data_IF_452184043225
#
_entry.id   IF_452184043225
#
_cell.length_a   1.000
_cell.length_b   1.000
_cell.length_c   1.000
_cell.angle_alpha   90.00
_cell.angle_beta   90.00
_cell.angle_gamma   90.00
#
_symmetry.space_group_name_H-M   'P 1'
#
loop_
_entity.id
_entity.type
_entity.pdbx_description
1 polymer ?
#
# COMPACT_ATOMS: atom_id res chain seq x y z
N UNK A 1 -18.66 -14.86 -5.39
CA UNK A 1 -18.15 -13.83 -4.20
C UNK A 1 -17.98 -14.77 -2.91
N UNK A 2 -17.30 -14.02 -1.68
CA UNK A 2 -17.37 -14.03 -0.53
C UNK A 2 -17.23 -15.65 0.20
N UNK A 3 -16.82 -16.93 -0.63
CA UNK A 3 -16.15 -18.37 0.42
C UNK A 3 -15.33 -18.72 -0.20
N UNK A 4 -14.75 -18.02 -1.09
CA UNK A 4 -13.22 -18.58 -2.12
C UNK A 4 -12.27 -17.95 -0.80
N UNK A 5 -10.89 -18.84 -0.28
CA UNK A 5 -10.06 -19.06 0.22
C UNK A 5 -9.32 -17.57 -0.45
N UNK A 6 -8.82 -16.74 0.18
CA UNK A 6 -8.16 -15.36 -0.38
C UNK A 6 -6.68 -15.35 -1.17
N UNK A 7 -6.76 -15.25 -2.56
CA UNK A 7 -5.65 -15.56 -3.34
C UNK A 7 -4.49 -15.45 -2.67
N UNK A 8 -3.11 -16.33 -2.63
CA UNK A 8 -2.19 -16.89 -2.66
C UNK A 8 -1.64 -15.46 -2.71
N UNK A 9 -1.23 -14.40 -1.74
CA UNK A 9 0.12 -14.10 -2.28
C UNK A 9 1.17 -13.99 -2.69
N UNK A 10 1.72 -13.46 -3.74
CA UNK A 10 2.95 -14.17 -4.24
C UNK A 10 4.34 -13.97 -3.06
N UNK A 11 4.89 -15.70 -3.10
CA UNK A 11 6.47 -15.37 -2.31
C UNK A 11 7.16 -14.25 -2.68
N UNK A 12 7.73 -14.17 -2.98
CA UNK A 12 8.07 -12.77 -4.07
C UNK A 12 7.68 -11.24 -4.28
N UNK A 13 7.60 -10.70 -3.22
CA UNK A 13 7.48 -9.14 -3.29
C UNK A 13 8.13 -8.37 -4.06
N UNK A 14 7.09 -7.71 -5.34
CA UNK A 14 7.88 -6.56 -5.56
C UNK A 14 8.60 -5.37 -4.76
N UNK A 15 9.83 -4.99 -5.39
CA UNK A 15 10.43 -3.89 -4.49
C UNK A 15 10.02 -2.64 -3.77
N UNK A 16 8.48 -2.38 -4.57
CA UNK A 16 7.40 -1.53 -3.91
C UNK A 16 6.90 -1.97 -2.78
N UNK A 17 6.44 -2.95 -2.73
CA UNK A 17 5.51 -3.61 -1.74
C UNK A 17 5.79 -3.40 -0.37
N UNK A 18 5.57 -2.55 0.45
CA UNK A 18 5.87 -2.67 1.82
C UNK A 18 5.64 -3.45 2.56
N UNK A 19 4.07 -3.70 2.55
CA UNK A 19 3.32 -4.63 3.46
C UNK A 19 2.32 -5.58 3.03
N UNK A 20 1.88 -6.64 2.81
CA UNK A 20 0.97 -7.42 2.32
C UNK A 20 0.37 -8.21 3.08
N UNK A 21 -1.05 -7.86 3.30
CA UNK A 21 -2.46 -8.58 4.11
C UNK A 21 -2.97 -9.39 3.27
N UNK A 22 -3.17 -10.55 3.83
CA UNK A 22 -4.33 -11.72 3.45
C UNK A 22 -5.69 -11.96 3.65
N UNK A 23 -6.37 -10.11 4.87
CA UNK A 23 -7.31 -10.81 5.86
C UNK A 23 -8.25 -9.37 4.96
N UNK A 24 -9.50 -10.06 5.19
CA UNK A 24 -10.53 -8.69 5.74
C UNK A 24 -10.56 -8.10 6.27
N UNK A 25 -10.56 -6.53 6.16
CA UNK A 25 -10.26 -5.79 7.05
C UNK A 25 -10.57 -4.34 6.34
N UNK A 26 -10.24 -2.91 7.44
CA UNK A 26 -10.69 -1.47 6.62
C UNK A 26 -9.30 -0.59 7.26
N UNK A 27 -9.40 0.14 6.28
CA UNK A 27 -8.30 1.81 6.84
C UNK A 27 -8.49 2.59 7.75
N UNK A 28 -8.00 3.12 8.93
CA UNK A 28 -8.40 4.18 9.34
C UNK A 28 -7.14 5.16 9.14
N UNK A 29 -7.82 6.59 8.21
CA UNK A 29 -6.43 7.36 8.82
C UNK A 29 -6.94 8.30 9.20
N UNK A 30 -6.21 9.20 9.60
CA UNK A 30 -6.39 10.34 10.55
C UNK A 30 -5.18 11.50 10.28
N UNK A 31 -5.78 12.71 9.83
CA UNK A 31 -4.67 13.78 9.71
C UNK A 31 -4.34 14.38 10.53
N UNK A 32 -2.96 14.56 10.95
CA UNK A 32 -3.21 15.36 12.24
C UNK A 32 -2.57 16.77 12.25
N UNK A 33 -2.07 17.21 10.50
CA UNK A 33 -1.90 18.27 10.18
C UNK A 33 -1.70 18.15 8.67
N UNK A 34 -0.96 19.77 8.07
CA UNK A 34 -0.63 19.39 7.06
C UNK A 34 0.70 18.39 5.77
N UNK A 35 1.04 18.05 6.56
CA UNK A 35 2.69 17.45 6.26
C UNK A 35 2.53 16.00 6.84
N UNK A 36 1.27 15.39 8.23
CA UNK A 36 1.75 14.17 8.80
C UNK A 36 0.13 13.54 8.77
N UNK A 37 0.28 12.42 8.02
CA UNK A 37 -1.10 11.66 8.47
C UNK A 37 -0.73 9.84 9.49
N UNK A 38 -1.69 9.63 10.11
CA UNK A 38 -1.37 8.19 10.61
C UNK A 38 -2.36 7.52 10.01
N UNK A 39 -2.02 6.46 9.52
CA UNK A 39 -2.80 4.97 9.17
C UNK A 39 -3.02 3.65 9.35
N UNK A 40 -4.07 3.18 10.07
CA UNK A 40 -3.93 1.93 10.66
C UNK A 40 -4.85 1.29 9.79
N UNK A 41 -4.38 -0.21 9.58
CA UNK A 41 -5.49 -1.24 9.05
C UNK A 41 -6.01 -2.38 9.99
N UNK A 42 -6.79 -2.09 9.90
CA UNK A 42 -7.81 -2.72 11.29
C UNK A 42 -8.53 -4.66 10.43
N UNK A 43 -7.71 -5.25 10.94
CA UNK A 43 -8.07 -6.83 10.37
C UNK A 43 -9.30 -7.55 11.43
N UNK A 44 -10.45 -7.60 10.72
CA UNK A 44 -11.63 -8.23 10.80
C UNK A 44 -11.76 -9.93 11.33
N UNK A 45 -10.58 -10.42 10.39
CA UNK A 45 -10.32 -11.71 10.66
C UNK A 45 -9.65 -11.90 12.09
N UNK A 46 -8.88 -11.09 12.92
CA UNK A 46 -8.48 -11.04 13.93
C UNK A 46 -9.04 -10.69 15.11
N UNK A 47 -10.44 -10.00 14.97
CA UNK A 47 -11.32 -9.42 15.52
C UNK A 47 -11.34 -7.88 16.36
N UNK A 48 -11.12 -7.07 14.76
CA UNK A 48 -10.26 -5.86 14.80
C UNK A 48 -9.32 -5.48 15.87
N UNK A 49 -8.22 -6.29 15.31
CA UNK A 49 -6.89 -5.48 15.43
C UNK A 49 -5.92 -5.24 14.75
N UNK A 50 -5.57 -3.97 15.02
CA UNK A 50 -4.37 -3.43 14.23
C UNK A 50 -3.68 -4.65 13.93
N UNK A 51 -3.46 -4.42 12.64
CA UNK A 51 -2.47 -5.61 11.49
C UNK A 51 -1.60 -4.65 10.90
N UNK A 52 -1.83 -3.02 10.66
CA UNK A 52 -0.44 -1.91 10.25
C UNK A 52 -1.07 -0.76 10.77
N UNK A 53 0.34 -0.36 11.10
CA UNK A 53 0.36 1.27 11.81
C UNK A 53 1.75 1.73 11.24
N UNK A 54 1.30 2.70 10.20
CA UNK A 54 2.40 3.91 10.02
C UNK A 54 1.71 4.83 10.01
N UNK A 55 2.79 6.08 10.35
CA UNK A 55 2.72 7.23 9.69
C UNK A 55 3.66 7.99 8.56
N UNK A 56 2.50 8.84 7.75
CA UNK A 56 3.01 9.05 6.43
C UNK A 56 2.95 10.40 6.64
N UNK A 57 4.61 10.87 6.71
CA UNK A 57 5.57 12.32 6.31
C UNK A 57 5.66 12.89 5.27
N UNK A 58 5.20 14.14 4.44
CA UNK A 58 5.60 14.97 3.16
C UNK A 58 6.46 15.95 3.15
N UNK A 59 7.33 16.62 2.69
CA UNK A 59 7.57 17.46 3.09
C UNK A 59 6.93 18.62 2.43
N UNK A 60 7.20 20.01 2.95
CA UNK A 60 6.15 20.96 2.46
C UNK A 60 6.66 21.69 1.50
N UNK A 61 5.59 21.88 0.06
CA UNK A 61 5.73 22.41 -0.86
C UNK A 61 6.42 21.19 -1.84
N UNK A 62 6.35 20.26 -1.42
CA UNK A 62 7.16 19.06 -2.42
C UNK A 62 5.95 19.16 -3.42
N UNK A 63 5.69 19.04 -4.50
CA UNK A 63 4.75 18.86 -5.63
C UNK A 63 5.72 17.89 -6.93
N UNK A 64 5.52 16.92 -7.26
CA UNK A 64 5.58 15.92 -7.97
C UNK A 64 5.86 16.77 -9.71
N UNK A 65 7.46 17.10 -10.06
CA UNK A 65 7.68 17.19 -11.39
C UNK A 65 6.74 16.39 -12.24
N UNK A 66 6.13 16.93 -13.46
CA UNK A 66 5.94 15.65 -14.91
C UNK A 66 7.31 15.50 -14.84
N UNK A 67 6.76 14.02 -15.03
CA UNK A 67 7.79 12.90 -15.46
C UNK A 67 7.94 12.73 -17.20
N UNK A 68 9.42 13.81 -16.95
CA UNK A 68 10.36 13.49 -18.57
C UNK A 68 10.03 12.50 -19.05
N UNK A 69 9.11 11.87 -20.36
CA UNK A 69 8.91 10.39 -20.11
C UNK A 69 10.28 10.04 -21.05
N UNK A 70 10.95 10.51 -21.33
CA UNK A 70 12.17 10.52 -22.46
C UNK A 70 13.59 9.82 -21.02
N UNK A 71 12.75 10.14 -19.82
CA UNK A 71 13.78 9.85 -18.68
C UNK A 71 13.60 8.43 -17.87
N UNK A 72 12.35 7.77 -18.75
CA UNK A 72 12.28 6.80 -17.81
C UNK A 72 12.61 5.75 -17.92
N UNK A 73 13.74 5.53 -16.79
CA UNK A 73 14.63 4.27 -16.98
C UNK A 73 14.02 3.07 -16.25
N UNK A 74 13.21 2.11 -17.30
CA UNK A 74 13.37 0.61 -17.46
C UNK A 74 12.94 0.10 -16.17
N UNK A 75 11.82 0.54 -15.60
CA UNK A 75 11.34 -0.08 -14.88
C UNK A 75 10.10 -0.58 -15.92
N UNK A 76 10.27 -1.78 -16.45
CA UNK A 76 9.37 -2.21 -17.85
C UNK A 76 8.62 -3.48 -16.69
N UNK A 77 6.99 -3.35 -16.18
CA UNK A 77 6.78 -4.49 -15.17
C UNK A 77 6.55 -5.33 -16.69
N UNK A 78 7.01 -6.70 -16.40
CA UNK A 78 6.62 -7.69 -17.61
C UNK A 78 5.60 -8.35 -17.05
N UNK A 79 4.62 -7.82 -17.93
CA UNK A 79 3.35 -8.98 -17.54
C UNK A 79 3.78 -10.38 -17.62
N UNK A 80 3.92 -10.98 -17.06
CA UNK A 80 3.67 -12.69 -17.04
C UNK A 80 2.32 -13.14 -17.23
N UNK A 81 1.80 -13.86 -18.69
CA UNK A 81 0.79 -14.15 -18.81
C UNK A 81 0.68 -15.65 -18.05
N UNK A 82 -0.85 -15.67 -17.38
CA UNK A 82 -0.82 -16.81 -16.98
C UNK A 82 -1.52 -17.63 -17.61
#
# INVERSE_FOLDING_TARGET
GCHSTGTKIDKTPEPFSAKRLNEYGYTILTVANATHMHIEQISLDRGEAVADDFWLSKDMGFRRQEIDESKRNGYAFERKEE
#
